data_IF_271059178726
#
_entry.id   IF_271059178726
#
_cell.length_a   1.000
_cell.length_b   1.000
_cell.length_c   1.000
_cell.angle_alpha   90.00
_cell.angle_beta   90.00
_cell.angle_gamma   90.00
#
_symmetry.space_group_name_H-M   'P 1'
#
loop_
_entity.id
_entity.type
_entity.pdbx_description
1 polymer ?
#
# COMPACT_ATOMS: atom_id res chain seq x y z
N UNK A 1 44.22 12.84 -30.34
CA UNK A 1 44.53 13.14 -28.74
C UNK A 1 43.82 12.43 -28.03
N UNK A 2 44.69 11.64 -26.71
CA UNK A 2 44.60 10.73 -26.09
C UNK A 2 43.14 10.47 -25.88
N UNK A 3 42.57 9.36 -26.17
CA UNK A 3 40.97 8.29 -24.70
C UNK A 3 42.33 7.44 -23.76
N UNK A 4 43.20 7.89 -23.20
CA UNK A 4 44.02 7.53 -22.41
C UNK A 4 43.35 6.98 -21.21
N UNK A 5 42.39 6.65 -21.16
CA UNK A 5 41.59 5.99 -19.57
C UNK A 5 40.48 5.31 -19.40
N UNK A 6 40.12 4.65 -20.54
CA UNK A 6 38.82 3.72 -20.68
C UNK A 6 38.35 3.16 -19.47
N UNK A 7 39.39 2.47 -19.09
CA UNK A 7 39.24 1.64 -17.89
C UNK A 7 39.19 2.22 -16.07
N UNK A 8 39.35 3.70 -16.30
CA UNK A 8 39.51 4.35 -15.03
C UNK A 8 38.26 4.91 -15.07
N UNK A 9 37.66 5.51 -16.13
CA UNK A 9 36.36 5.80 -16.54
C UNK A 9 35.31 5.05 -15.97
N UNK A 10 35.57 3.44 -16.38
CA UNK A 10 34.81 2.87 -16.08
C UNK A 10 34.58 2.13 -14.91
N UNK A 11 35.94 2.20 -13.73
CA UNK A 11 36.18 2.19 -12.66
C UNK A 11 35.12 2.91 -12.12
N UNK A 12 35.81 4.57 -12.09
CA UNK A 12 34.53 5.49 -11.42
C UNK A 12 33.32 5.57 -11.80
N UNK A 13 32.60 4.66 -12.95
CA UNK A 13 31.27 4.90 -13.48
C UNK A 13 30.77 3.96 -12.47
N UNK A 14 31.36 2.52 -12.22
CA UNK A 14 31.12 1.24 -11.52
C UNK A 14 31.45 2.05 -9.83
N UNK A 15 32.26 2.66 -9.23
CA UNK A 15 32.46 3.38 -7.98
C UNK A 15 30.71 4.46 -7.39
N UNK A 16 30.52 5.12 -8.66
CA UNK A 16 29.76 5.73 -8.82
C UNK A 16 28.10 5.31 -8.86
N UNK A 17 28.20 4.06 -9.27
CA UNK A 17 27.59 3.23 -9.25
C UNK A 17 26.89 2.26 -8.11
N UNK A 18 27.84 2.13 -7.35
CA UNK A 18 27.79 1.19 -5.96
C UNK A 18 27.31 1.98 -4.83
N UNK A 19 28.02 3.91 -5.19
CA UNK A 19 27.71 4.47 -4.48
C UNK A 19 26.38 5.25 -4.74
N UNK A 20 25.56 4.89 -5.50
CA UNK A 20 24.36 6.00 -6.06
C UNK A 20 23.63 4.69 -5.10
N UNK A 21 23.21 5.29 -3.87
CA UNK A 21 21.83 5.31 -2.96
C UNK A 21 20.53 4.62 -3.59
N UNK A 22 20.72 3.51 -3.85
CA UNK A 22 19.49 3.14 -4.10
C UNK A 22 18.06 3.38 -3.33
N UNK A 23 17.83 4.72 -3.14
CA UNK A 23 16.87 4.95 -2.35
C UNK A 23 15.69 4.24 -2.96
N UNK A 24 14.93 4.34 -2.00
CA UNK A 24 12.84 3.24 -2.59
C UNK A 24 12.00 4.12 -2.33
N UNK A 25 11.03 4.46 -3.28
CA UNK A 25 10.14 5.65 -2.72
C UNK A 25 9.05 4.26 -2.03
N UNK A 26 8.66 5.01 -0.84
CA UNK A 26 7.60 4.36 -0.32
C UNK A 26 6.36 5.25 0.11
N UNK A 27 5.22 5.30 -0.48
CA UNK A 27 4.16 6.04 0.17
C UNK A 27 3.44 5.39 1.19
N UNK A 28 3.06 6.32 1.99
CA UNK A 28 2.40 5.95 3.43
C UNK A 28 0.71 6.59 3.32
N UNK A 29 -0.31 5.80 3.26
CA UNK A 29 -1.62 6.24 3.36
C UNK A 29 -2.65 5.44 4.15
N UNK A 30 -3.16 6.63 5.15
CA UNK A 30 -4.07 6.18 5.98
C UNK A 30 -5.12 5.51 5.49
N UNK A 31 -6.11 4.39 5.70
CA UNK A 31 -7.11 3.79 4.61
C UNK A 31 -8.52 5.12 4.80
N UNK A 32 -9.16 5.06 3.81
CA UNK A 32 -10.10 6.50 3.77
C UNK A 32 -11.68 6.44 4.58
N UNK A 33 -12.40 6.82 4.66
CA UNK A 33 -13.16 6.95 5.95
C UNK A 33 -14.17 5.59 5.57
N UNK A 34 -14.47 4.95 7.14
CA UNK A 34 -15.63 3.54 7.38
C UNK A 34 -16.86 4.70 7.25
N UNK A 35 -18.33 3.80 6.77
CA UNK A 35 -19.47 4.24 7.03
C UNK A 35 -19.90 4.81 8.13
N UNK A 36 -20.40 5.96 7.92
CA UNK A 36 -20.65 7.33 8.96
C UNK A 36 -19.63 8.07 9.04
N UNK A 37 -18.52 8.31 9.34
CA UNK A 37 -17.39 8.63 9.73
C UNK A 37 -17.24 9.88 8.54
N UNK A 38 -17.49 9.43 6.97
CA UNK A 38 -17.42 10.23 5.66
C UNK A 38 -18.39 12.08 5.91
N UNK A 39 -17.85 12.79 5.66
CA UNK A 39 -19.00 13.77 5.28
C UNK A 39 -20.43 13.94 4.17
N UNK A 40 -20.11 12.51 3.33
CA UNK A 40 -21.14 12.42 2.51
C UNK A 40 -22.42 10.71 2.80
N UNK A 41 -21.85 10.78 4.11
CA UNK A 41 -22.16 9.80 4.78
C UNK A 41 -23.13 9.38 6.77
N UNK A 42 -22.73 10.75 7.15
CA UNK A 42 -22.20 11.04 8.41
C UNK A 42 -24.15 11.25 8.43
N UNK A 43 -24.77 11.30 7.75
CA UNK A 43 -26.56 12.13 8.43
C UNK A 43 -27.20 11.27 6.96
N UNK A 44 -26.42 9.96 6.43
CA UNK A 44 -27.61 9.39 5.22
C UNK A 44 -27.40 7.54 5.65
N UNK A 45 -28.00 7.13 6.41
CA UNK A 45 -28.43 5.66 6.40
C UNK A 45 -27.84 4.86 5.38
N UNK A 46 -28.59 5.42 3.72
CA UNK A 46 -28.08 4.41 2.75
C UNK A 46 -27.40 5.01 2.29
N UNK A 47 -26.57 5.97 2.66
CA UNK A 47 -24.81 6.36 2.54
C UNK A 47 -23.95 5.28 3.13
N UNK A 48 -24.48 5.12 4.41
CA UNK A 48 -23.44 4.22 5.15
C UNK A 48 -23.66 2.75 4.69
N UNK A 49 -24.57 1.98 3.71
CA UNK A 49 -24.76 0.52 3.36
C UNK A 49 -23.70 0.47 2.06
N UNK A 50 -23.85 1.45 1.58
CA UNK A 50 -23.21 1.22 -0.06
C UNK A 50 -21.53 0.86 -0.16
N UNK A 51 -21.07 0.73 1.12
CA UNK A 51 -19.91 -0.03 1.67
C UNK A 51 -19.66 -1.32 1.12
N UNK A 52 -20.50 -1.97 0.56
CA UNK A 52 -20.26 -3.73 0.44
C UNK A 52 -20.16 -3.51 -1.07
N UNK A 53 -18.58 -4.41 -1.28
CA UNK A 53 -18.23 -5.22 -2.15
C UNK A 53 -18.92 -6.33 -1.84
N UNK A 54 -19.91 -6.83 -2.68
CA UNK A 54 -20.69 -8.35 -2.77
C UNK A 54 -19.69 -9.21 -2.43
N UNK A 55 -19.87 -10.52 -1.19
CA UNK A 55 -19.38 -11.59 -0.91
C UNK A 55 -18.03 -11.68 -0.17
N UNK A 56 -17.75 -10.25 0.78
CA UNK A 56 -16.61 -10.07 1.57
C UNK A 56 -17.15 -10.24 3.16
N UNK A 57 -18.04 -10.01 3.42
CA UNK A 57 -18.61 -10.10 4.80
C UNK A 57 -19.77 -8.88 5.17
N UNK A 58 -19.07 -8.51 6.83
CA UNK A 58 -19.45 -6.97 7.60
C UNK A 58 -19.47 -5.97 6.53
N UNK A 59 -20.43 -5.18 6.63
CA UNK A 59 -20.94 -4.29 5.53
C UNK A 59 -20.15 -3.49 6.18
N UNK A 60 -20.55 -2.78 7.59
CA UNK A 60 -19.45 -1.50 8.50
C UNK A 60 -18.04 -1.68 8.58
N UNK A 61 -17.03 -2.58 7.99
CA UNK A 61 -15.80 -2.42 8.42
C UNK A 61 -15.20 -2.62 6.88
N UNK A 62 -15.92 -2.01 5.94
CA UNK A 62 -15.41 -1.44 4.64
C UNK A 62 -15.21 0.27 4.24
N UNK A 63 -15.04 0.76 3.36
CA UNK A 63 -15.02 2.17 3.42
C UNK A 63 -16.65 2.60 3.39
N UNK A 64 -17.14 3.90 3.73
CA UNK A 64 -18.10 4.78 3.51
C UNK A 64 -17.93 5.08 2.30
N UNK A 65 -19.40 5.95 1.73
CA UNK A 65 -19.46 6.72 0.81
C UNK A 65 -18.58 7.66 0.29
N UNK A 66 -17.97 8.49 1.03
CA UNK A 66 -16.63 9.28 1.03
C UNK A 66 -15.40 8.60 1.24
N UNK A 67 -14.90 7.25 1.48
CA UNK A 67 -13.99 6.80 1.13
C UNK A 67 -14.04 6.21 0.20
N UNK A 68 -14.65 5.59 -0.45
CA UNK A 68 -14.87 5.34 -1.45
C UNK A 68 -14.93 6.33 -2.66
N UNK A 69 -15.22 7.36 -2.81
CA UNK A 69 -15.08 8.55 -3.45
C UNK A 69 -13.49 8.96 -3.98
N UNK A 70 -12.68 8.80 -2.21
CA UNK A 70 -11.33 8.90 -2.29
C UNK A 70 -10.61 8.01 -2.40
N UNK A 71 -10.71 6.70 -2.60
CA UNK A 71 -10.41 6.15 -3.12
C UNK A 71 -10.07 5.85 -4.59
N UNK A 72 -11.28 6.31 -5.51
CA UNK A 72 -11.36 6.34 -6.80
C UNK A 72 -10.06 7.48 -7.44
N UNK A 73 -10.18 8.80 -6.36
CA UNK A 73 -8.94 9.31 -6.94
C UNK A 73 -7.50 8.99 -6.60
N UNK A 74 -7.72 8.04 -6.46
CA UNK A 74 -6.03 7.46 -6.33
C UNK A 74 -5.36 6.86 -7.33
N UNK A 75 -6.16 6.39 -8.82
CA UNK A 75 -6.07 6.13 -9.61
C UNK A 75 -5.25 7.33 -10.53
N UNK A 76 -6.25 8.64 -10.22
CA UNK A 76 -5.03 9.76 -10.95
C UNK A 76 -3.58 10.15 -10.18
N UNK A 77 -3.27 9.72 -9.21
CA UNK A 77 -2.68 9.70 -8.06
C UNK A 77 -1.12 8.93 -8.52
N UNK A 78 -1.38 7.73 -8.58
CA UNK A 78 -0.76 6.25 -9.09
C UNK A 78 -0.93 5.38 -10.01
N UNK A 79 -1.75 5.29 -10.83
CA UNK A 79 -2.37 4.65 -11.33
C UNK A 79 -1.42 4.07 -12.77
N UNK A 80 -1.56 4.00 -13.79
CA UNK A 80 -1.12 3.77 -15.26
C UNK A 80 -0.56 4.94 -15.80
N UNK A 81 -1.25 5.84 -15.51
CA UNK A 81 -0.88 7.60 -16.64
C UNK A 81 -0.03 8.54 -15.27
N UNK A 82 -0.43 7.85 -13.73
CA UNK A 82 0.77 8.59 -13.03
C UNK A 82 2.40 8.77 -13.66
N UNK A 83 3.09 9.76 -13.06
CA UNK A 83 4.84 9.48 -13.42
C UNK A 83 5.33 8.37 -13.04
N UNK A 84 6.42 7.36 -13.41
CA UNK A 84 6.69 6.48 -12.98
C UNK A 84 6.88 6.16 -11.85
N UNK A 85 7.45 7.19 -11.09
CA UNK A 85 7.93 7.39 -9.87
C UNK A 85 6.72 7.29 -8.56
N UNK A 86 6.10 7.62 -8.99
CA UNK A 86 4.50 7.40 -8.70
C UNK A 86 3.55 6.22 -8.79
N UNK A 87 4.16 5.05 -9.96
CA UNK A 87 3.15 3.89 -10.46
C UNK A 87 3.80 3.06 -9.35
N UNK A 88 3.20 2.25 -8.18
CA UNK A 88 3.57 1.22 -7.19
C UNK A 88 3.58 -0.11 -7.88
N UNK A 89 4.65 -0.45 -7.57
CA UNK A 89 4.70 -2.19 -8.11
C UNK A 89 4.77 -3.02 -7.31
N UNK A 90 4.28 -2.58 -5.93
CA UNK A 90 4.18 -3.36 -4.50
C UNK A 90 3.02 -2.37 -3.93
N UNK A 91 1.87 -2.83 -3.33
CA UNK A 91 0.82 -2.67 -2.77
C UNK A 91 1.02 -3.74 -1.09
N UNK A 92 0.65 -2.43 -0.03
CA UNK A 92 0.84 -3.15 0.85
C UNK A 92 -0.12 -2.97 1.99
N UNK A 93 -1.57 -4.05 2.36
CA UNK A 93 -2.33 -2.97 3.17
C UNK A 93 -1.97 -3.94 4.44
N UNK A 94 -1.91 -2.86 5.49
CA UNK A 94 -2.13 -3.44 7.06
C UNK A 94 -3.61 -4.28 7.18
N UNK A 95 -3.05 -5.64 7.96
CA UNK A 95 -4.30 -6.02 8.94
C UNK A 95 -5.30 -6.69 7.48
N UNK A 96 -5.15 -7.15 6.54
CA UNK A 96 -6.26 -7.87 5.49
C UNK A 96 -5.45 -8.94 5.27
N UNK A 97 -6.72 -10.20 5.57
CA UNK A 97 -6.55 -11.32 5.26
C UNK A 97 -7.91 -11.68 4.21
N UNK A 98 -8.14 -11.94 3.06
CA UNK A 98 -9.02 -11.74 2.19
C UNK A 98 -9.87 -13.61 2.74
N UNK A 99 -8.73 -14.39 3.35
CA UNK A 99 -9.32 -15.73 3.54
C UNK A 99 -8.31 -16.81 3.52
N UNK A 100 -7.93 -17.27 4.82
CA UNK A 100 -7.50 -18.67 4.64
C UNK A 100 -6.17 -18.95 3.88
N UNK A 101 -5.09 -18.09 4.06
CA UNK A 101 -4.27 -18.47 2.80
C UNK A 101 -2.96 -18.51 4.08
N UNK A 102 -2.44 -19.87 4.33
CA UNK A 102 -1.96 -20.58 5.42
C UNK A 102 -0.97 -20.02 5.88
N UNK A 103 -0.53 -19.76 7.09
CA UNK A 103 0.42 -19.76 8.24
C UNK A 103 1.50 -18.75 7.58
N UNK A 104 0.89 -17.79 8.14
CA UNK A 104 1.76 -16.25 7.92
C UNK A 104 2.29 -15.72 9.64
N UNK A 105 3.73 -15.10 9.35
CA UNK A 105 4.31 -15.19 10.75
C UNK A 105 3.09 -14.18 11.54
N UNK A 106 3.23 -14.70 12.64
CA UNK A 106 2.90 -13.99 14.07
C UNK A 106 1.09 -13.24 13.97
N UNK A 107 0.47 -14.06 13.17
CA UNK A 107 -1.10 -13.77 13.70
C UNK A 107 -1.51 -14.66 15.33
N UNK A 108 -0.25 -14.20 16.25
CA UNK A 108 -0.45 -14.45 17.51
C UNK A 108 -1.96 -13.78 18.00
N UNK A 109 -2.40 -14.26 18.54
CA UNK A 109 -4.00 -14.33 19.48
C UNK A 109 -5.14 -12.88 18.98
N UNK A 110 -4.69 -12.54 18.29
CA UNK A 110 -5.23 -10.92 17.29
C UNK A 110 -6.12 -11.26 16.20
N UNK A 111 -6.97 -12.22 16.26
CA UNK A 111 -8.20 -12.73 15.35
C UNK A 111 -8.82 -11.31 15.33
N UNK A 112 -8.47 -10.52 15.06
CA UNK A 112 -9.36 -9.29 15.52
C UNK A 112 -9.25 -8.21 14.76
N UNK A 113 -8.07 -8.50 14.13
CA UNK A 113 -7.95 -7.04 12.76
C UNK A 113 -7.78 -7.83 11.04
N UNK A 114 -9.17 -7.63 10.67
CA UNK A 114 -9.35 -8.10 10.01
C UNK A 114 -9.73 -7.17 8.64
N UNK A 115 -9.35 -5.78 8.73
CA UNK A 115 -10.21 -4.40 8.64
C UNK A 115 -9.82 -4.54 6.87
N UNK A 116 -11.38 -4.34 6.14
CA UNK A 116 -11.59 -4.28 4.70
C UNK A 116 -11.12 -3.12 3.96
N UNK A 117 -11.01 -2.06 5.23
CA UNK A 117 -11.06 -0.54 4.49
C UNK A 117 -9.90 -0.03 3.26
N UNK A 118 -8.54 -0.45 4.04
CA UNK A 118 -7.38 -0.51 3.00
C UNK A 118 -7.64 -1.95 1.74
N UNK A 119 -7.87 -2.81 1.91
CA UNK A 119 -8.44 -3.54 0.72
C UNK A 119 -9.47 -2.45 -0.02
N UNK A 120 -10.60 -2.46 0.33
CA UNK A 120 -11.44 -1.71 -0.47
C UNK A 120 -10.93 -0.20 -1.50
N UNK A 121 -10.12 0.16 -0.44
CA UNK A 121 -9.28 1.51 -1.31
C UNK A 121 -8.43 1.30 -2.39
N UNK A 122 -7.61 0.20 -2.35
CA UNK A 122 -6.54 -0.29 -3.12
C UNK A 122 -6.92 -0.94 -4.57
N UNK A 123 -8.11 -1.68 -4.21
CA UNK A 123 -8.62 -2.74 -5.04
C UNK A 123 -8.58 -2.04 -6.55
N UNK A 124 -9.45 -1.20 -6.64
CA UNK A 124 -9.34 -0.66 -8.52
C UNK A 124 -7.71 0.34 -8.82
N UNK A 125 -7.21 0.34 -7.82
CA UNK A 125 -5.87 0.68 -8.12
C UNK A 125 -4.62 -0.40 -8.37
N UNK A 126 -5.03 -1.36 -7.91
CA UNK A 126 -4.22 -2.81 -7.90
C UNK A 126 -4.52 -3.50 -9.13
N UNK A 127 -6.30 -3.48 -9.59
CA UNK A 127 -6.61 -3.89 -10.95
C UNK A 127 -6.04 -2.84 -11.86
N UNK A 128 -6.15 -1.31 -12.05
CA UNK A 128 -5.31 -0.92 -13.16
C UNK A 128 -4.32 -0.83 -13.12
N UNK A 129 -3.11 -1.07 -11.71
CA UNK A 129 -1.85 -1.29 -12.37
C UNK A 129 -1.23 -2.63 -12.76
N UNK A 130 -2.17 -4.06 -12.87
CA UNK A 130 -2.10 -4.85 -13.00
C UNK A 130 -1.38 -5.53 -12.02
N UNK A 131 -1.57 -5.35 -10.91
CA UNK A 131 -1.24 -5.99 -9.40
C UNK A 131 -2.17 -7.19 -8.89
N UNK A 132 -1.87 -8.13 -8.80
CA UNK A 132 -3.12 -8.98 -8.47
C UNK A 132 -3.58 -8.61 -6.78
N UNK A 133 -4.84 -7.86 -6.54
CA UNK A 133 -5.16 -7.35 -4.95
C UNK A 133 -5.13 -8.42 -4.12
N UNK A 134 -5.20 -9.71 -4.76
CA UNK A 134 -5.54 -11.13 -3.53
C UNK A 134 -3.98 -11.68 -3.35
N UNK A 135 -3.35 -11.54 -4.36
CA UNK A 135 -1.94 -11.73 -3.31
C UNK A 135 -1.28 -11.17 -2.33
N UNK A 136 -2.06 -9.87 -1.97
CA UNK A 136 -1.31 -9.26 -1.52
C UNK A 136 -1.17 -10.00 0.18
N UNK A 137 0.33 -9.57 0.84
CA UNK A 137 0.66 -10.28 2.23
C UNK A 137 0.38 -9.45 3.21
N UNK A 138 -0.67 -9.37 4.69
CA UNK A 138 -0.49 -8.79 5.70
C UNK A 138 1.11 -8.77 6.04
N UNK A 139 1.53 -7.16 5.99
CA UNK A 139 2.81 -6.97 6.11
C UNK A 139 3.22 -6.67 7.97
N UNK A 140 1.93 -7.04 9.04
CA UNK A 140 2.00 -7.49 10.52
C UNK A 140 1.42 -6.28 10.92
N UNK A 141 1.18 -6.16 12.35
CA UNK A 141 0.31 -4.93 12.61
C UNK A 141 1.41 -3.94 13.24
N UNK A 142 2.64 -3.87 13.19
CA UNK A 142 3.93 -2.98 13.64
C UNK A 142 4.40 -2.23 12.50
N UNK A 143 4.90 -0.70 12.89
CA UNK A 143 5.85 -0.17 11.86
C UNK A 143 6.83 -1.00 11.48
N UNK A 144 7.64 -1.64 12.56
CA UNK A 144 8.73 -2.07 12.29
C UNK A 144 8.45 -3.55 11.92
N UNK A 145 7.49 -4.04 11.93
CA UNK A 145 7.15 -5.18 10.97
C UNK A 145 6.98 -4.87 9.23
N UNK A 146 6.42 -4.16 9.14
CA UNK A 146 6.13 -3.18 7.65
C UNK A 146 7.76 -2.80 7.15
N UNK A 147 8.38 -2.03 7.70
CA UNK A 147 9.85 -1.73 7.61
C UNK A 147 10.58 -3.15 7.18
N UNK A 148 10.72 -4.22 8.25
CA UNK A 148 10.98 -5.27 7.79
C UNK A 148 10.98 -6.03 7.02
N UNK A 149 9.24 -6.21 6.74
CA UNK A 149 8.86 -6.52 5.43
C UNK A 149 9.37 -5.74 4.16
N UNK A 150 9.62 -4.29 3.55
CA UNK A 150 10.19 -3.94 2.62
C UNK A 150 11.40 -3.91 2.85
N UNK A 151 12.60 -3.94 3.97
CA UNK A 151 13.64 -3.58 3.53
C UNK A 151 13.75 -5.74 2.39
N UNK A 152 13.07 -6.85 3.40
CA UNK A 152 13.16 -7.84 2.25
C UNK A 152 12.70 -8.24 0.99
N UNK A 153 11.87 -7.15 0.42
CA UNK A 153 11.58 -6.72 -1.01
C UNK A 153 12.80 -6.77 -2.01
N UNK A 154 12.59 -7.20 -2.73
CA UNK A 154 13.66 -6.90 -3.83
C UNK A 154 13.17 -5.72 -4.92
N UNK A 155 14.63 -5.17 -5.27
CA UNK A 155 14.41 -3.27 -6.00
C UNK A 155 13.53 -2.99 -6.85
N UNK A 156 13.10 -4.08 -7.68
CA UNK A 156 12.05 -4.21 -8.77
C UNK A 156 10.78 -3.95 -8.18
N UNK A 157 10.66 -4.05 -7.25
CA UNK A 157 8.84 -3.84 -6.42
C UNK A 157 9.19 -2.25 -5.96
N UNK A 158 10.13 -1.76 -6.22
CA UNK A 158 9.98 0.46 -5.85
C UNK A 158 9.19 0.38 -7.15
N UNK A 159 8.75 1.72 -7.01
CA UNK A 159 7.83 2.49 -5.98
C UNK A 159 7.05 1.43 -5.14
N UNK A 160 6.80 1.52 -3.68
CA UNK A 160 5.89 1.13 -2.73
C UNK A 160 4.56 1.51 -2.53
N UNK A 161 3.64 1.17 -2.63
CA UNK A 161 2.37 1.61 -1.72
C UNK A 161 2.06 0.97 -0.21
N UNK A 162 1.86 1.47 0.63
CA UNK A 162 1.17 0.84 2.07
C UNK A 162 0.16 1.73 2.51
N UNK A 163 -0.89 1.17 2.76
CA UNK A 163 -2.21 1.96 3.27
C UNK A 163 -2.62 0.80 4.93
N UNK A 164 -1.99 1.89 5.79
CA UNK A 164 -2.48 1.72 6.94
C UNK A 164 -3.40 1.73 8.01
N UNK A 165 -3.75 1.04 8.81
CA UNK A 165 -5.47 1.32 9.37
C UNK A 165 -5.09 2.14 10.88
N UNK A 166 -4.24 2.96 10.88
CA UNK A 166 -4.29 4.24 11.61
C UNK A 166 -2.65 4.95 11.03
N UNK A 167 -3.27 5.99 11.03
CA UNK A 167 -2.03 7.56 11.13
C UNK A 167 -0.58 7.21 12.47
N UNK A 168 -0.34 5.45 12.68
CA UNK A 168 0.71 5.47 13.80
C UNK A 168 1.61 6.31 13.25
N UNK A 169 2.06 7.63 13.37
CA UNK A 169 3.00 8.26 13.70
C UNK A 169 3.02 8.53 15.47
N UNK A 170 3.29 7.39 15.79
CA UNK A 170 3.99 7.92 17.36
C UNK A 170 5.10 8.47 17.10
N UNK A 171 5.27 9.96 17.42
CA UNK A 171 6.06 10.76 17.88
C UNK A 171 6.31 10.35 19.13
N UNK A 172 6.63 9.61 19.91
CA UNK A 172 7.57 9.92 20.90
C UNK A 172 8.74 10.13 20.95
N UNK A 173 9.01 11.22 20.60
CA UNK A 173 10.22 11.95 21.06
C UNK A 173 10.18 12.64 22.36
#
# INVERSE_FOLDING_TARGET
MFNKYPIFKLFIISLIYINVCFGRVIYLLAHAEKPGDGVLDADNENAKTISSMEGLGFADDGLGLTGMIRASYMISNFGTEAPYYRRPKRIITQHFVFQNNGNFINNGIRGHHTSRRMYHQVYNLSLNLGIDPDAETCCGGSFDDQLKYIYSLPPEEDPILVVNQHGVIINKI
#
